data_IF_151674117160
#
_entry.id   IF_151674117160
#
_cell.length_a   1.000
_cell.length_b   1.000
_cell.length_c   1.000
_cell.angle_alpha   90.00
_cell.angle_beta   90.00
_cell.angle_gamma   90.00
#
_symmetry.space_group_name_H-M   'P 1'
#
loop_
_entity.id
_entity.type
_entity.pdbx_description
1 polymer ?
#
# COMPACT_ATOMS: atom_id res chain seq x y z
N UNK A 1 10.43 -9.83 27.74
CA UNK A 1 8.38 -10.10 28.03
C UNK A 1 8.12 -10.67 26.42
N UNK A 2 7.64 -11.71 25.99
CA UNK A 2 6.93 -12.51 25.16
C UNK A 2 6.11 -11.46 24.86
N UNK A 3 5.53 -10.73 23.65
CA UNK A 3 4.63 -10.26 22.95
C UNK A 3 3.58 -11.18 22.81
N UNK A 4 2.30 -11.34 22.75
CA UNK A 4 1.18 -12.46 22.27
C UNK A 4 0.56 -11.65 21.45
N UNK A 5 0.64 -11.22 20.37
CA UNK A 5 -0.73 -11.15 18.74
C UNK A 5 -1.63 -11.72 19.40
N UNK A 6 -2.56 -10.79 19.15
CA UNK A 6 -3.93 -11.11 18.77
C UNK A 6 -4.23 -12.04 17.85
N UNK A 7 -5.28 -12.58 17.69
CA UNK A 7 -5.41 -13.52 16.28
C UNK A 7 -5.37 -12.35 15.07
N UNK A 8 -6.06 -11.60 15.16
CA UNK A 8 -5.56 -10.39 13.67
C UNK A 8 -4.71 -10.27 13.54
N UNK A 9 -3.76 -9.71 14.33
CA UNK A 9 -2.28 -9.71 14.42
C UNK A 9 -1.61 -10.71 13.93
N UNK A 10 -1.54 -11.64 14.39
CA UNK A 10 -1.25 -13.23 13.91
C UNK A 10 -1.23 -13.39 12.60
N UNK A 11 -2.40 -13.01 11.67
CA UNK A 11 -2.88 -13.09 10.79
C UNK A 11 -2.12 -12.06 9.44
N UNK A 12 -1.99 -11.24 10.29
CA UNK A 12 -1.37 -10.19 9.45
C UNK A 12 0.53 -10.78 9.51
N UNK A 13 0.88 -11.14 10.80
CA UNK A 13 2.18 -11.54 10.58
C UNK A 13 2.60 -12.60 9.63
N UNK A 14 1.34 -13.96 9.74
CA UNK A 14 1.03 -14.74 8.62
C UNK A 14 0.69 -14.48 7.33
N UNK A 15 0.18 -13.51 7.11
CA UNK A 15 -0.03 -12.83 5.93
C UNK A 15 1.32 -12.10 4.98
N UNK A 16 1.98 -11.14 5.55
CA UNK A 16 3.28 -10.85 5.44
C UNK A 16 4.39 -12.06 5.12
N UNK A 17 4.77 -13.14 5.90
CA UNK A 17 5.33 -13.97 5.61
C UNK A 17 4.64 -14.46 4.07
N UNK A 18 3.90 -14.91 3.86
CA UNK A 18 3.31 -15.20 2.79
C UNK A 18 3.81 -14.70 1.56
N UNK A 19 4.06 -13.26 1.91
CA UNK A 19 4.65 -12.45 0.92
C UNK A 19 6.00 -12.57 0.80
N UNK A 20 6.90 -13.36 1.62
CA UNK A 20 8.49 -13.39 1.44
C UNK A 20 8.58 -12.68 2.76
N UNK A 21 8.03 -12.25 3.28
CA UNK A 21 8.42 -11.12 4.61
C UNK A 21 8.31 -9.23 4.73
N UNK A 22 8.07 -9.68 3.14
CA UNK A 22 7.14 -8.07 2.78
C UNK A 22 6.18 -7.67 1.95
N UNK A 23 5.52 -6.64 2.22
CA UNK A 23 3.90 -6.70 1.29
C UNK A 23 3.76 -5.08 1.33
N UNK A 24 3.09 -4.90 0.39
CA UNK A 24 2.22 -3.57 0.61
C UNK A 24 1.09 -3.92 1.72
N UNK A 25 0.81 -2.80 2.12
CA UNK A 25 -0.41 -2.85 3.39
C UNK A 25 -2.07 -3.09 2.62
N UNK A 26 -1.57 -2.59 1.17
CA UNK A 26 -3.60 -2.89 0.15
C UNK A 26 -3.15 -4.42 0.02
N UNK A 27 -2.29 -4.96 -0.15
CA UNK A 27 -2.15 -6.54 -0.45
C UNK A 27 -2.81 -7.65 0.57
N UNK A 28 -2.95 -7.49 1.89
CA UNK A 28 -3.12 -7.74 2.89
C UNK A 28 -4.62 -7.82 3.34
N UNK A 29 -4.91 -9.15 3.54
CA UNK A 29 -6.43 -8.91 4.10
C UNK A 29 -6.94 -10.38 4.98
N UNK A 30 -7.30 -9.84 6.23
CA UNK A 30 -7.74 -8.49 6.32
C UNK A 30 -7.81 -7.38 6.25
N UNK A 31 -8.56 -6.15 6.14
CA UNK A 31 -8.02 -4.82 5.86
C UNK A 31 -7.30 -4.56 7.18
N UNK A 32 -5.54 -4.14 7.34
CA UNK A 32 -4.43 -3.68 7.98
C UNK A 32 -5.41 -2.74 9.17
N UNK A 33 -6.07 -2.38 10.10
CA UNK A 33 -6.18 -1.52 10.96
C UNK A 33 -4.58 -0.69 11.57
N UNK A 34 -5.02 0.51 11.40
CA UNK A 34 -4.10 1.60 12.21
C UNK A 34 -3.31 1.06 13.08
N UNK A 35 -3.85 0.86 14.35
CA UNK A 35 -3.57 0.08 15.80
C UNK A 35 -3.13 -0.94 15.96
N UNK A 36 -3.24 -2.11 14.75
CA UNK A 36 -2.88 -3.00 14.62
C UNK A 36 -1.52 -3.23 14.31
N UNK A 37 -1.18 -2.31 13.26
CA UNK A 37 0.40 -1.87 12.73
C UNK A 37 1.05 -1.41 13.86
N UNK A 38 0.58 -0.36 14.44
CA UNK A 38 1.45 0.70 14.88
C UNK A 38 1.72 -0.79 16.83
N UNK A 39 0.87 -1.29 16.96
CA UNK A 39 1.07 -2.39 18.32
C UNK A 39 2.74 -3.11 17.64
N UNK A 40 1.99 -3.51 16.58
CA UNK A 40 3.31 -4.80 16.38
C UNK A 40 4.61 -4.21 15.74
N UNK A 41 4.83 -2.83 15.14
CA UNK A 41 5.80 -2.12 15.30
C UNK A 41 6.18 -1.84 16.55
N UNK A 42 6.14 -1.26 17.22
CA UNK A 42 6.58 -0.81 19.01
C UNK A 42 7.05 -2.46 19.25
N UNK A 43 6.38 -3.49 19.22
CA UNK A 43 6.63 -4.51 19.80
C UNK A 43 8.25 -4.99 18.55
N UNK A 44 8.43 -4.27 17.40
CA UNK A 44 9.55 -4.61 16.58
C UNK A 44 9.56 -6.12 15.90
N UNK A 45 7.73 -6.14 15.91
CA UNK A 45 7.92 -7.70 14.67
C UNK A 45 7.77 -7.04 13.13
N UNK A 46 7.49 -6.17 13.37
CA UNK A 46 7.07 -5.61 11.49
C UNK A 46 7.90 -4.14 11.75
N UNK A 47 8.19 -3.73 10.36
CA UNK A 47 9.11 -2.27 10.41
C UNK A 47 8.11 -2.07 9.40
N UNK A 48 7.13 -0.82 9.62
CA UNK A 48 6.49 -0.30 8.49
C UNK A 48 7.05 1.03 7.82
N UNK A 49 6.90 0.94 6.95
CA UNK A 49 7.79 2.36 5.94
C UNK A 49 6.85 2.45 5.23
N UNK A 50 6.63 4.24 5.05
CA UNK A 50 5.85 4.79 4.11
C UNK A 50 6.13 4.98 2.93
N UNK A 51 5.87 4.33 1.75
CA UNK A 51 6.04 4.48 0.04
C UNK A 51 5.30 4.81 -0.97
N UNK A 52 5.29 6.18 -0.73
CA UNK A 52 4.07 7.09 -2.34
C UNK A 52 3.03 7.25 -1.14
N UNK A 53 1.75 6.36 -1.86
CA UNK A 53 0.91 7.01 -0.93
C UNK A 53 0.05 5.46 0.02
N UNK A 54 1.19 4.98 0.03
CA UNK A 54 0.52 3.57 0.75
C UNK A 54 1.82 3.78 1.48
N UNK A 55 1.81 1.99 2.93
CA UNK A 55 2.67 1.63 3.71
C UNK A 55 3.10 0.55 3.49
N UNK A 56 4.90 -0.30 3.35
CA UNK A 56 5.04 -0.81 3.00
C UNK A 56 5.09 -1.56 4.37
N UNK A 57 4.80 -3.17 4.64
CA UNK A 57 5.05 -3.94 6.07
C UNK A 57 5.90 -4.94 5.51
N UNK A 58 7.51 -4.87 6.81
CA UNK A 58 8.60 -6.03 6.70
C UNK A 58 8.62 -6.92 7.94
N UNK A 59 8.29 -7.80 8.09
CA UNK A 59 8.19 -8.79 9.15
C UNK A 59 9.99 -8.29 9.42
N UNK A 60 10.21 -8.25 10.57
CA UNK A 60 11.23 -7.85 11.40
C UNK A 60 12.11 -8.89 12.12
N UNK A 61 13.17 -9.73 12.18
CA UNK A 61 13.85 -10.30 12.96
C UNK A 61 13.13 -11.55 13.89
N UNK A 62 12.76 -10.38 14.74
CA UNK A 62 11.66 -10.79 15.85
C UNK A 62 10.20 -11.32 15.49
N UNK A 63 9.61 -10.19 14.20
CA UNK A 63 8.69 -11.06 13.57
C UNK A 63 8.39 -12.77 13.02
N UNK A 64 9.61 -12.92 12.40
CA UNK A 64 10.15 -14.01 11.94
C UNK A 64 10.69 -15.26 12.82
N UNK A 65 10.65 -14.74 13.63
CA UNK A 65 11.19 -15.88 15.02
C UNK A 65 10.22 -16.24 15.50
N UNK A 66 8.49 -15.05 15.75
CA UNK A 66 7.82 -15.11 16.33
C UNK A 66 6.80 -16.34 15.61
N UNK A 67 7.07 -15.91 14.39
CA UNK A 67 6.01 -16.62 13.28
C UNK A 67 6.62 -18.14 13.31
N UNK A 68 7.75 -18.82 13.32
CA UNK A 68 8.63 -19.69 13.22
C UNK A 68 8.33 -20.74 14.32
N UNK A 69 8.12 -20.04 15.76
CA UNK A 69 7.36 -20.48 17.15
C UNK A 69 6.48 -20.87 17.02
N UNK A 70 5.43 -19.84 16.36
CA UNK A 70 4.07 -19.94 16.70
C UNK A 70 3.11 -20.45 15.74
N UNK A 71 3.62 -21.53 14.84
CA UNK A 71 3.18 -21.57 13.56
C UNK A 71 1.53 -22.54 13.29
N UNK A 72 1.11 -23.01 15.00
CA UNK A 72 0.10 -23.17 16.14
C UNK A 72 -0.50 -22.35 16.21
N UNK A 73 -0.64 -20.82 16.32
CA UNK A 73 -0.91 -19.78 17.12
C UNK A 73 -2.95 -19.98 16.54
N UNK A 74 -3.46 -19.67 17.97
CA UNK A 74 -4.79 -19.34 17.52
C UNK A 74 -4.57 -18.06 16.08
N UNK A 75 -5.42 -18.33 15.12
CA UNK A 75 -6.10 -17.37 14.43
C UNK A 75 -7.96 -17.17 14.40
N UNK A 76 -8.27 -16.17 13.53
CA UNK A 76 -9.56 -15.54 13.51
C UNK A 76 -10.37 -17.08 13.32
N UNK A 77 -11.62 -17.30 13.86
CA UNK A 77 -12.28 -18.55 13.25
C UNK A 77 -12.66 -19.08 11.91
N UNK A 78 -12.60 -17.79 10.99
CA UNK A 78 -12.98 -17.88 9.76
C UNK A 78 -11.47 -18.38 8.89
N UNK A 79 -10.91 -18.44 9.37
CA UNK A 79 -9.28 -18.86 9.12
C UNK A 79 -8.45 -20.58 9.80
N UNK A 80 -9.71 -20.81 10.37
CA UNK A 80 -9.06 -21.98 10.72
C UNK A 80 -8.43 -23.65 9.55
N UNK A 81 -8.91 -23.71 8.33
CA UNK A 81 -8.39 -24.54 7.14
C UNK A 81 -6.86 -23.74 7.43
N UNK A 82 -6.33 -22.31 7.48
CA UNK A 82 -5.14 -22.21 7.14
C UNK A 82 -4.49 -22.31 8.66
N UNK A 83 -4.78 -22.41 9.81
CA UNK A 83 -4.42 -22.15 11.09
C UNK A 83 -3.91 -24.45 11.27
N UNK A 84 -4.58 -24.80 10.79
CA UNK A 84 -4.27 -26.52 10.48
C UNK A 84 -3.21 -26.81 9.32
N UNK A 85 -3.29 -26.14 8.16
CA UNK A 85 -2.07 -26.08 7.36
C UNK A 85 -1.07 -25.65 8.17
N UNK A 86 -0.76 -24.37 8.64
CA UNK A 86 0.23 -24.01 9.45
C UNK A 86 0.55 -24.72 10.58
N UNK A 87 -0.17 -25.35 11.62
CA UNK A 87 0.05 -26.58 12.04
C UNK A 87 0.97 -28.01 11.31
N UNK A 88 0.54 -28.31 10.40
CA UNK A 88 0.64 -29.23 9.67
C UNK A 88 2.52 -29.09 8.99
N UNK A 89 2.53 -28.07 8.57
CA UNK A 89 3.92 -27.28 8.36
C UNK A 89 4.77 -27.52 9.56
N UNK A 90 3.67 -26.51 10.23
CA UNK A 90 4.75 -27.17 11.22
C UNK A 90 5.83 -28.13 11.79
N UNK A 91 4.81 -28.98 12.07
CA UNK A 91 5.21 -30.56 11.88
C UNK A 91 5.83 -31.11 10.63
N UNK A 92 6.04 -31.08 9.45
CA UNK A 92 7.20 -31.15 8.75
C UNK A 92 7.98 -30.55 9.00
N UNK A 93 8.22 -29.61 9.07
CA UNK A 93 9.47 -28.79 9.65
C UNK A 93 10.05 -29.35 10.00
N UNK A 94 9.47 -29.57 11.35
CA UNK A 94 9.91 -30.35 12.43
C UNK A 94 10.69 -31.82 12.48
N UNK A 95 10.15 -32.39 11.40
CA UNK A 95 10.70 -33.84 10.55
C UNK A 95 11.66 -33.93 9.92
N UNK A 96 11.66 -32.68 8.95
CA UNK A 96 12.61 -32.34 7.86
C UNK A 96 13.92 -31.54 8.20
N UNK A 97 14.15 -30.96 9.83
CA UNK A 97 15.12 -30.18 10.09
C UNK A 97 14.61 -29.02 9.22
N UNK A 98 14.78 -28.68 8.34
CA UNK A 98 14.56 -27.24 7.62
C UNK A 98 13.58 -26.09 8.51
N UNK A 99 14.12 -24.99 8.07
CA UNK A 99 14.31 -23.21 9.02
C UNK A 99 12.56 -23.21 7.81
N UNK A 100 11.84 -22.45 8.84
CA UNK A 100 10.78 -21.93 7.91
C UNK A 100 11.54 -20.52 7.05
N UNK A 101 12.81 -19.97 7.25
CA UNK A 101 13.32 -19.27 6.20
C UNK A 101 13.79 -19.78 4.59
N UNK A 102 14.26 -21.01 5.24
CA UNK A 102 14.54 -22.16 4.01
C UNK A 102 13.43 -22.29 3.22
N UNK A 103 12.49 -23.01 3.64
CA UNK A 103 11.17 -22.89 3.13
C UNK A 103 10.38 -21.69 2.42
N UNK A 104 10.67 -21.19 2.86
CA UNK A 104 9.84 -19.63 2.80
C UNK A 104 10.71 -18.80 1.22
N UNK A 105 11.90 -19.28 1.36
CA UNK A 105 12.82 -18.61 0.54
C UNK A 105 12.84 -17.36 0.47
N UNK A 106 13.86 -16.89 -0.62
CA UNK A 106 14.01 -15.54 -0.40
C UNK A 106 12.87 -14.81 -0.99
N UNK A 107 12.61 -12.93 -0.93
CA UNK A 107 11.89 -12.59 -1.71
C UNK A 107 11.97 -12.92 -3.19
N UNK A 108 10.96 -12.87 -4.44
CA UNK A 108 11.63 -12.58 -5.46
C UNK A 108 12.38 -11.56 -5.83
N UNK A 109 13.37 -11.14 -6.38
CA UNK A 109 14.03 -10.00 -6.56
C UNK A 109 13.05 -9.05 -7.42
N UNK A 110 12.81 -7.83 -6.90
CA UNK A 110 11.76 -6.69 -6.94
C UNK A 110 13.17 -5.85 -8.22
N UNK A 111 12.56 -6.25 -9.54
CA UNK A 111 13.34 -5.88 -10.67
C UNK A 111 13.39 -4.32 -10.43
N UNK A 112 13.97 -3.51 -9.99
CA UNK A 112 13.82 -2.35 -9.44
C UNK A 112 13.19 -1.34 -10.96
N UNK A 113 11.68 -1.11 -10.71
CA UNK A 113 11.49 -0.83 -12.12
C UNK A 113 11.97 0.62 -12.00
N UNK A 114 12.80 1.02 -13.32
CA UNK A 114 13.77 2.24 -13.78
C UNK A 114 13.89 3.41 -12.66
N UNK A 115 14.66 3.68 -12.28
CA UNK A 115 14.24 5.16 -11.56
C UNK A 115 13.44 5.87 -12.31
N UNK A 116 12.54 6.22 -11.49
CA UNK A 116 11.67 6.83 -12.08
C UNK A 116 11.71 7.94 -12.79
N UNK A 117 11.32 8.21 -14.26
CA UNK A 117 11.77 9.21 -15.61
C UNK A 117 12.34 10.16 -14.65
N UNK A 118 13.23 11.06 -14.15
CA UNK A 118 13.48 12.67 -13.44
C UNK A 118 12.25 12.87 -13.65
N UNK A 119 11.62 13.59 -13.04
CA UNK A 119 10.50 14.45 -13.18
C UNK A 119 11.00 15.67 -13.66
N UNK A 120 10.50 15.53 -14.54
CA UNK A 120 10.26 16.84 -15.99
C UNK A 120 9.67 17.78 -14.96
N UNK A 121 9.94 18.86 -14.52
CA UNK A 121 10.19 19.92 -13.77
C UNK A 121 8.63 20.38 -14.50
N UNK A 122 7.71 19.79 -14.24
CA UNK A 122 6.56 20.70 -13.99
C UNK A 122 6.62 21.98 -13.21
N UNK A 123 7.17 22.86 -13.81
CA UNK A 123 6.77 24.06 -13.76
C UNK A 123 6.04 25.01 -14.72
N UNK A 124 5.13 23.68 -15.30
CA UNK A 124 3.93 24.28 -16.52
C UNK A 124 2.71 24.30 -15.42
N UNK A 125 2.94 25.52 -15.04
CA UNK A 125 1.83 26.31 -14.26
C UNK A 125 0.21 26.00 -14.54
N UNK A 126 -0.37 25.62 -13.33
CA UNK A 126 -1.74 24.85 -13.65
C UNK A 126 -2.80 25.72 -14.37
N UNK A 127 -3.37 25.34 -15.00
CA UNK A 127 -3.86 26.26 -16.09
C UNK A 127 -5.11 26.74 -14.75
N UNK A 128 -5.02 27.50 -13.98
CA UNK A 128 -6.10 28.05 -13.60
C UNK A 128 -7.47 27.64 -14.02
N UNK A 129 -8.41 27.42 -13.65
CA UNK A 129 -9.73 27.24 -14.03
C UNK A 129 -10.57 29.25 -14.42
N UNK A 130 -10.75 29.11 -15.43
CA UNK A 130 -11.33 30.83 -16.28
C UNK A 130 -12.27 31.13 -15.54
N UNK A 131 -11.68 32.09 -14.46
CA UNK A 131 -13.01 32.12 -13.86
C UNK A 131 -14.38 32.78 -14.90
N UNK A 132 -15.65 32.55 -14.89
CA UNK A 132 -16.18 33.03 -16.32
C UNK A 132 -16.48 34.38 -16.16
N UNK A 133 -16.53 35.12 -17.61
CA UNK A 133 -16.13 36.18 -18.09
C UNK A 133 -17.30 36.85 -17.33
N UNK A 134 -16.52 38.07 -16.62
CA UNK A 134 -17.74 39.47 -16.26
C UNK A 134 -18.83 39.48 -17.91
N UNK A 135 -20.06 39.71 -17.48
CA UNK A 135 -20.72 40.79 -18.12
C UNK A 135 -20.47 41.40 -18.92
N UNK A 136 -19.54 42.57 -19.07
CA UNK A 136 -18.91 43.65 -19.71
C UNK A 136 -17.75 42.91 -20.31
N UNK A 137 -16.73 42.17 -20.30
CA UNK A 137 -16.28 40.84 -20.88
C UNK A 137 -17.27 40.47 -22.11
N UNK A 138 -17.99 39.90 -21.98
CA UNK A 138 -19.07 39.25 -22.95
C UNK A 138 -19.64 40.10 -23.42
N UNK A 139 -19.85 41.31 -23.02
CA UNK A 139 -20.45 42.41 -24.06
C UNK A 139 -19.49 43.31 -25.03
N UNK A 140 -18.32 42.94 -24.94
CA UNK A 140 -17.48 43.50 -25.46
C UNK A 140 -16.61 42.24 -26.67
N UNK A 141 -16.77 41.15 -26.20
CA UNK A 141 -16.37 39.87 -27.14
C UNK A 141 -18.08 40.22 -28.12
N UNK A 142 -18.84 40.02 -28.00
CA UNK A 142 -20.42 40.24 -28.76
C UNK A 142 -20.35 41.50 -29.93
N UNK A 143 -19.71 42.41 -29.27
CA UNK A 143 -19.68 43.39 -30.14
C UNK A 143 -18.69 43.31 -31.38
N UNK A 144 -17.52 42.59 -30.78
CA UNK A 144 -16.57 42.39 -31.52
C UNK A 144 -16.79 41.57 -32.73
N UNK A 145 -17.47 40.21 -32.56
CA UNK A 145 -17.68 39.04 -33.27
C UNK A 145 -18.84 39.81 -34.11
N UNK A 146 -19.77 40.73 -33.79
CA UNK A 146 -20.33 41.54 -34.72
C UNK A 146 -19.79 42.46 -35.06
N UNK A 147 -19.53 42.96 -35.35
CA UNK A 147 -18.45 43.96 -35.88
C UNK A 147 -17.61 43.32 -37.27
N UNK A 148 -17.30 41.88 -37.00
CA UNK A 148 -15.91 40.83 -37.49
C UNK A 148 -17.44 40.33 -38.73
N UNK A 149 -18.52 40.40 -38.30
CA UNK A 149 -19.34 39.76 -39.27
C UNK A 149 -20.04 40.60 -40.04
N UNK A 150 -20.31 41.81 -39.37
CA UNK A 150 -20.91 42.95 -40.40
C UNK A 150 -19.66 43.93 -41.13
N UNK A 151 -18.30 43.46 -41.16
CA UNK A 151 -17.24 44.56 -41.88
C UNK A 151 -17.49 45.28 -41.26
N UNK A 152 -17.43 45.99 -40.37
CA UNK A 152 -17.41 47.15 -39.80
C UNK A 152 -18.47 48.26 -40.16
N UNK A 153 -19.80 47.77 -40.31
CA UNK A 153 -20.97 48.39 -40.29
C UNK A 153 -21.46 48.08 -39.16
N UNK A 154 -21.50 49.27 -38.41
CA UNK A 154 -22.44 49.89 -36.98
C UNK A 154 -23.33 50.57 -37.85
N UNK A 155 -25.17 49.82 -37.65
CA UNK A 155 -26.41 50.35 -38.11
C UNK A 155 -26.38 51.87 -36.93
N UNK A 156 -26.24 52.79 -37.74
CA UNK A 156 -26.53 54.44 -36.83
C UNK A 156 -27.50 54.56 -37.75
#
# INVERSE_FOLDING_TARGET
MSYDPTPNQALLLFGILACHGTCKQAELMPAVKKADREALASHRLITAGKVGNGYTLTLADAGWAWTAANLSAALPPAQRTLSSLLARLGEYLEKSGETLADFIGSAPEEILAPPPAQKRDKSRAKPTKARPPTPAALRKRIETAYLDLTHGRTDE
#
